data_IF_621278071155
#
_entry.id   IF_621278071155
#
_cell.length_a   1.000
_cell.length_b   1.000
_cell.length_c   1.000
_cell.angle_alpha   90.00
_cell.angle_beta   90.00
_cell.angle_gamma   90.00
#
_symmetry.space_group_name_H-M   'P 1'
#
loop_
_entity.id
_entity.type
_entity.pdbx_description
1 polymer ?
#
# COMPACT_ATOMS: atom_id res chain seq x y z
N UNK A 1 25.94 -34.15 31.68
CA UNK A 1 26.38 -33.55 30.74
C UNK A 1 25.95 -33.79 29.48
N UNK A 2 25.92 -35.29 28.85
CA UNK A 2 25.34 -35.06 27.24
C UNK A 2 23.97 -35.02 27.36
N UNK A 3 23.25 -35.02 27.88
CA UNK A 3 21.43 -35.08 28.20
C UNK A 3 21.29 -33.67 28.01
N UNK A 4 21.42 -32.23 28.90
CA UNK A 4 21.55 -31.33 28.64
C UNK A 4 22.48 -30.47 27.35
N UNK A 5 23.43 -30.78 26.99
CA UNK A 5 23.91 -30.51 25.54
C UNK A 5 23.04 -30.97 24.29
N UNK A 6 21.88 -32.15 24.51
CA UNK A 6 20.93 -32.69 23.20
C UNK A 6 19.64 -32.02 23.69
N UNK A 7 19.65 -31.74 24.40
CA UNK A 7 18.39 -30.76 24.70
C UNK A 7 18.33 -29.50 24.33
N UNK A 8 20.01 -28.75 24.96
CA UNK A 8 19.78 -27.41 24.16
C UNK A 8 19.86 -27.58 22.96
N UNK A 9 20.68 -28.28 22.12
CA UNK A 9 20.58 -28.45 20.68
C UNK A 9 19.66 -28.46 20.23
N UNK A 10 18.35 -29.24 20.52
CA UNK A 10 17.12 -29.06 20.23
C UNK A 10 16.12 -27.92 20.47
N UNK A 11 16.49 -27.61 21.42
CA UNK A 11 15.85 -26.01 21.95
C UNK A 11 16.21 -25.01 20.73
N UNK A 12 17.48 -24.87 20.83
CA UNK A 12 18.31 -24.14 19.38
C UNK A 12 17.54 -24.58 18.25
N UNK A 13 17.56 -25.75 17.88
CA UNK A 13 17.04 -26.39 16.77
C UNK A 13 15.31 -25.56 16.50
N UNK A 14 14.64 -26.24 17.32
CA UNK A 14 13.24 -25.39 17.62
C UNK A 14 12.94 -24.45 17.77
N UNK A 15 13.95 -23.41 18.43
CA UNK A 15 13.72 -21.72 17.88
C UNK A 15 14.23 -21.21 16.85
N UNK A 16 14.85 -21.86 16.20
CA UNK A 16 15.31 -21.67 13.86
C UNK A 16 13.91 -21.22 13.15
N UNK A 17 12.68 -22.82 13.61
CA UNK A 17 11.46 -22.47 13.01
C UNK A 17 10.59 -21.29 13.50
N UNK A 18 11.27 -20.54 14.33
CA UNK A 18 9.96 -19.30 14.70
C UNK A 18 10.40 -18.15 13.73
N UNK A 19 11.76 -17.94 13.44
CA UNK A 19 11.95 -16.51 12.75
C UNK A 19 11.67 -16.36 11.40
N UNK A 20 10.34 -16.43 11.47
CA UNK A 20 9.52 -15.95 10.04
C UNK A 20 9.77 -14.63 9.98
N UNK A 21 10.58 -13.68 9.12
CA UNK A 21 10.19 -12.10 8.91
C UNK A 21 10.00 -11.92 7.83
N UNK A 22 8.28 -12.66 7.31
CA UNK A 22 7.45 -11.97 6.58
C UNK A 22 6.99 -10.47 6.87
N UNK A 23 6.62 -9.72 5.85
CA UNK A 23 6.18 -8.90 5.48
C UNK A 23 4.08 -9.07 5.21
N UNK A 24 4.07 -8.97 7.25
CA UNK A 24 2.30 -9.27 7.54
C UNK A 24 1.60 -7.86 7.16
N UNK A 25 2.08 -6.92 6.04
CA UNK A 25 1.45 -5.82 6.00
C UNK A 25 0.46 -6.74 4.60
N UNK A 26 -1.34 -6.33 4.90
CA UNK A 26 -2.16 -6.49 4.05
C UNK A 26 -2.10 -5.90 2.68
N UNK A 27 -1.53 -6.79 1.91
CA UNK A 27 -1.56 -6.55 0.20
C UNK A 27 -3.06 -6.43 -0.50
N UNK A 28 -3.31 -5.80 -1.49
CA UNK A 28 -4.41 -5.83 -1.81
C UNK A 28 -3.63 -7.12 -3.57
N UNK A 29 -4.35 -8.09 -2.94
CA UNK A 29 -3.81 -9.40 -3.77
C UNK A 29 -4.75 -9.47 -5.51
N UNK A 30 -4.99 -7.81 -5.90
CA UNK A 30 -5.92 -7.77 -7.37
C UNK A 30 -4.74 -7.19 -7.82
N UNK A 31 -3.62 -6.51 -7.58
CA UNK A 31 -3.30 -5.09 -8.09
C UNK A 31 -1.50 -5.38 -7.98
N UNK A 32 -1.13 -5.26 -8.83
CA UNK A 32 1.04 -4.83 -8.24
C UNK A 32 0.90 -3.73 -8.85
N UNK A 33 1.88 -3.20 -8.32
CA UNK A 33 2.32 -1.54 -8.52
C UNK A 33 3.43 -1.34 -8.90
N UNK A 34 3.88 -1.37 -10.55
CA UNK A 34 5.34 -1.72 -11.00
C UNK A 34 6.05 -0.40 -11.38
N UNK A 35 5.01 0.70 -11.42
CA UNK A 35 6.30 2.05 -11.44
C UNK A 35 5.36 3.16 -10.23
N UNK A 36 6.24 4.01 -9.98
CA UNK A 36 5.74 5.34 -8.95
C UNK A 36 6.73 6.54 -10.15
N UNK A 37 5.57 7.41 -10.04
CA UNK A 37 6.39 9.05 -10.18
C UNK A 37 5.51 9.54 -9.79
N UNK A 38 6.70 10.54 -9.09
CA UNK A 38 5.82 12.02 -7.64
C UNK A 38 6.58 12.78 -8.48
N UNK A 39 5.90 13.86 -8.56
CA UNK A 39 6.06 15.43 -8.64
C UNK A 39 5.78 16.22 -7.59
N UNK A 40 6.94 16.56 -6.81
CA UNK A 40 6.88 16.98 -5.49
C UNK A 40 7.01 18.60 -4.89
N UNK A 41 6.05 19.53 -4.71
CA UNK A 41 6.81 21.11 -4.23
C UNK A 41 6.42 20.94 -2.91
N UNK A 42 7.73 21.31 -2.15
CA UNK A 42 7.70 21.69 -1.01
C UNK A 42 8.30 23.54 -0.89
N UNK A 43 7.72 24.05 0.25
CA UNK A 43 8.48 25.53 0.83
C UNK A 43 8.51 25.22 2.27
N UNK A 44 9.50 26.28 2.49
CA UNK A 44 10.26 26.39 3.70
C UNK A 44 9.16 26.92 4.83
N UNK A 45 8.20 28.13 3.65
CA UNK A 45 7.74 29.04 4.77
C UNK A 45 5.86 28.66 5.23
N UNK A 46 5.93 27.10 4.63
CA UNK A 46 4.43 26.06 4.75
C UNK A 46 4.98 24.72 5.13
N UNK A 47 3.69 24.42 6.00
CA UNK A 47 3.88 23.12 6.67
C UNK A 47 2.80 22.16 5.81
N UNK A 48 3.16 22.38 4.41
CA UNK A 48 2.52 21.96 3.19
C UNK A 48 3.03 21.30 2.11
N UNK A 49 3.53 19.50 1.90
CA UNK A 49 3.73 18.96 0.44
C UNK A 49 2.55 19.23 -0.63
N UNK A 50 2.86 19.82 -1.28
CA UNK A 50 1.71 19.43 -2.77
C UNK A 50 2.65 18.90 -3.52
N UNK A 51 1.65 17.66 -4.06
CA UNK A 51 2.33 16.47 -5.49
C UNK A 51 1.20 16.29 -6.29
N UNK A 52 1.74 15.37 -7.12
CA UNK A 52 1.05 14.52 -7.94
C UNK A 52 1.74 13.36 -7.89
N UNK A 53 0.77 12.31 -8.00
CA UNK A 53 1.21 11.05 -7.95
C UNK A 53 0.87 9.96 -9.39
N UNK A 54 2.03 9.56 -10.28
CA UNK A 54 1.59 8.79 -11.35
C UNK A 54 2.14 7.41 -10.77
N UNK A 55 0.37 6.56 -10.76
CA UNK A 55 1.66 4.92 -10.80
C UNK A 55 1.00 3.99 -11.70
N UNK A 56 1.76 3.05 -11.90
CA UNK A 56 1.53 2.33 -12.86
C UNK A 56 1.05 1.21 -12.47
N UNK A 57 -0.34 0.45 -12.65
CA UNK A 57 -0.59 -0.24 -12.15
C UNK A 57 -1.00 -1.77 -13.11
N UNK A 58 -0.68 -3.01 -12.57
CA UNK A 58 -1.10 -4.22 -13.55
C UNK A 58 -1.93 -5.33 -12.64
N UNK A 59 -3.36 -5.39 -13.23
CA UNK A 59 -4.42 -6.36 -12.21
C UNK A 59 -3.71 -7.44 -12.20
N UNK A 60 -3.29 -8.49 -11.60
CA UNK A 60 -3.06 -10.02 -11.20
C UNK A 60 -4.13 -10.62 -10.35
N UNK A 61 -5.53 -10.00 -10.63
CA UNK A 61 -6.53 -10.37 -10.56
C UNK A 61 -7.96 -9.84 -10.82
N UNK A 62 -9.02 -9.96 -10.50
CA UNK A 62 -10.75 -9.71 -11.20
C UNK A 62 -10.82 -8.66 -10.20
N UNK A 63 -11.21 -6.96 -10.32
CA UNK A 63 -11.45 -5.88 -9.14
C UNK A 63 -12.52 -5.46 -9.60
N UNK A 64 -13.59 -4.56 -8.77
CA UNK A 64 -14.08 -3.11 -9.06
C UNK A 64 -13.14 -2.25 -7.91
N UNK A 65 -12.50 -1.72 -7.56
CA UNK A 65 -11.56 -1.18 -6.74
C UNK A 65 -10.31 -1.69 -6.97
N UNK A 66 -9.66 -0.11 -6.78
CA UNK A 66 -7.75 -0.13 -6.47
C UNK A 66 -7.84 0.49 -4.87
N UNK A 67 -7.18 0.56 -4.21
CA UNK A 67 -6.62 1.07 -2.90
C UNK A 67 -4.97 1.16 -2.67
N UNK A 68 -4.92 2.30 -2.06
CA UNK A 68 -3.65 2.74 -1.76
C UNK A 68 -3.90 3.43 -0.52
N UNK A 69 -2.81 2.95 0.42
CA UNK A 69 -3.03 3.88 1.37
C UNK A 69 -2.10 5.16 1.87
N UNK A 70 -3.37 6.07 2.18
CA UNK A 70 -3.07 7.40 2.39
C UNK A 70 -3.50 7.73 3.86
N UNK A 71 -2.60 8.30 4.42
CA UNK A 71 -3.18 8.82 5.48
C UNK A 71 -4.35 10.00 5.65
N UNK A 72 -5.72 9.53 6.49
CA UNK A 72 -6.84 10.62 6.47
C UNK A 72 -6.56 11.63 6.84
N UNK A 73 -7.04 12.87 6.05
CA UNK A 73 -6.89 13.91 6.73
C UNK A 73 -7.73 13.73 7.74
N UNK A 74 -7.17 14.78 9.03
CA UNK A 74 -7.61 14.66 10.82
C UNK A 74 -8.04 16.15 11.12
N UNK A 75 -8.73 15.49 12.17
CA UNK A 75 -9.38 16.87 12.96
C UNK A 75 -7.74 18.30 13.25
N UNK A 76 -6.90 17.66 13.09
CA UNK A 76 -6.47 18.69 13.72
C UNK A 76 -5.45 19.02 12.59
N UNK A 77 -5.90 19.10 11.49
CA UNK A 77 -5.32 19.74 10.06
C UNK A 77 -4.14 18.41 9.57
N UNK A 78 -3.72 17.40 10.29
CA UNK A 78 -2.97 16.47 9.91
C UNK A 78 -3.43 15.52 8.67
N UNK A 79 -2.45 15.11 7.47
CA UNK A 79 -2.92 13.81 6.95
C UNK A 79 -2.66 14.17 5.42
N UNK A 80 -3.39 13.35 4.78
CA UNK A 80 -3.63 13.75 2.99
C UNK A 80 -4.94 14.38 2.91
N UNK A 81 -4.88 15.57 1.96
CA UNK A 81 -5.83 15.54 1.17
C UNK A 81 -6.06 14.91 -0.68
N UNK A 82 -6.56 14.49 -0.75
CA UNK A 82 -6.83 14.24 -2.25
C UNK A 82 -7.21 14.83 -3.10
N UNK A 83 -6.93 15.60 -4.16
CA UNK A 83 -7.76 16.72 -5.01
C UNK A 83 -8.47 16.34 -5.77
N UNK A 84 -8.13 15.18 -6.86
CA UNK A 84 -8.34 14.86 -7.87
C UNK A 84 -7.81 13.50 -8.54
N UNK A 85 -8.44 12.64 -8.27
CA UNK A 85 -8.05 11.22 -8.89
C UNK A 85 -8.40 10.99 -10.39
N UNK A 86 -7.61 10.58 -11.42
CA UNK A 86 -7.81 10.05 -12.88
C UNK A 86 -7.26 8.59 -13.13
N UNK A 87 -7.64 7.88 -13.91
CA UNK A 87 -7.31 6.50 -14.49
C UNK A 87 -7.23 6.64 -15.86
N UNK A 88 -6.48 6.79 -16.65
CA UNK A 88 -6.08 6.59 -17.93
C UNK A 88 -6.89 7.62 -18.59
N UNK A 89 -6.24 9.11 -17.68
CA UNK A 89 -7.01 10.39 -18.39
C UNK A 89 -8.26 10.48 -17.83
N UNK A 90 -9.04 9.91 -17.52
CA UNK A 90 -10.75 9.78 -17.58
C UNK A 90 -10.88 9.90 -15.77
N UNK A 91 -11.92 10.96 -15.51
CA UNK A 91 -12.04 11.03 -13.95
C UNK A 91 -13.04 9.92 -13.45
N UNK A 92 -12.47 9.35 -12.50
CA UNK A 92 -12.99 8.48 -11.35
C UNK A 92 -13.94 8.81 -10.25
N UNK A 93 -14.62 7.88 -9.84
CA UNK A 93 -15.44 7.73 -8.34
C UNK A 93 -14.42 7.60 -7.53
N UNK A 94 -13.74 8.30 -6.29
CA UNK A 94 -13.10 7.97 -5.47
C UNK A 94 -13.20 8.23 -3.95
N UNK A 95 -13.29 7.98 -2.60
CA UNK A 95 -13.25 8.27 -1.72
C UNK A 95 -12.02 7.77 -0.72
N UNK A 96 -11.69 8.73 -0.03
CA UNK A 96 -10.48 9.13 1.46
C UNK A 96 -11.01 9.05 1.97
N UNK A 97 -11.07 7.50 3.31
CA UNK A 97 -11.35 7.81 4.46
C UNK A 97 -10.40 6.87 5.41
N UNK A 98 -10.74 6.17 6.39
CA UNK A 98 -9.57 5.64 7.44
C UNK A 98 -8.31 5.11 6.93
N UNK A 99 -7.50 5.95 6.70
CA UNK A 99 -6.08 5.92 5.94
C UNK A 99 -6.29 4.89 4.74
N UNK A 100 -7.21 5.06 4.11
CA UNK A 100 -7.21 4.36 2.65
C UNK A 100 -8.22 5.30 1.42
N UNK A 101 -7.54 5.59 0.41
CA UNK A 101 -7.87 6.14 -1.02
C UNK A 101 -8.65 4.98 -2.03
N UNK A 102 -9.50 4.75 -1.55
CA UNK A 102 -10.48 3.68 -2.79
C UNK A 102 -10.87 4.23 -4.11
N UNK A 103 -10.43 3.63 -5.32
CA UNK A 103 -11.14 4.00 -6.68
C UNK A 103 -11.31 3.35 -7.32
N UNK A 104 -12.51 3.55 -7.87
CA UNK A 104 -13.56 2.83 -8.26
C UNK A 104 -13.64 2.89 -10.18
N UNK A 105 -12.29 1.92 -10.85
CA UNK A 105 -12.65 2.40 -12.41
C UNK A 105 -13.84 2.35 -13.19
N UNK A 106 -15.17 1.94 -12.52
CA UNK A 106 -16.57 2.07 -13.70
C UNK A 106 -17.10 0.73 -14.18
N UNK A 107 -15.37 -0.13 -14.54
CA UNK A 107 -15.49 -1.33 -14.87
C UNK A 107 -14.71 -2.19 -14.30
N UNK A 108 -15.19 -3.68 -14.31
CA UNK A 108 -13.80 -4.73 -13.45
C UNK A 108 -13.02 -4.78 -14.46
N UNK A 109 -11.56 -4.66 -14.06
CA UNK A 109 -10.66 -4.57 -14.44
C UNK A 109 -10.09 -5.85 -14.35
N UNK A 110 -9.64 -7.09 -15.13
CA UNK A 110 -9.40 -8.11 -15.11
C UNK A 110 -7.68 -8.79 -15.29
N UNK A 111 -7.11 -9.40 -14.85
CA UNK A 111 -5.72 -10.00 -14.49
C UNK A 111 -4.87 -9.89 -16.02
N UNK A 112 -4.23 -9.01 -16.18
CA UNK A 112 -3.24 -8.55 -17.10
C UNK A 112 -3.50 -7.31 -18.00
N UNK A 113 -4.52 -6.61 -17.56
CA UNK A 113 -5.26 -5.02 -17.64
C UNK A 113 -4.33 -4.22 -16.88
N UNK A 114 -3.79 -2.89 -17.71
CA UNK A 114 -3.39 -2.19 -17.46
C UNK A 114 -4.58 -0.95 -16.91
#
# INVERSE_FOLDING_TARGET
MMKSLLFTALLSFVLLFFVTGADKYPKSGSIDIIHYGFTIYLSDSSDLIRGEAVIRILHTGETNTIELDLASHDQKGMGMIVAQVLLDEDTVKWSHNENRLTITPGTIKRSGES
#
